data_IF_650231342170
#
_entry.id   IF_650231342170
#
_cell.length_a   1.000
_cell.length_b   1.000
_cell.length_c   1.000
_cell.angle_alpha   90.00
_cell.angle_beta   90.00
_cell.angle_gamma   90.00
#
_symmetry.space_group_name_H-M   'P 1'
#
loop_
_entity.id
_entity.type
_entity.pdbx_description
1 polymer ?
#
# COMPACT_ATOMS: atom_id res chain seq x y z
N UNK A 1 -6.61 -35.20 -78.33
CA UNK A 1 -6.84 -34.26 -77.51
C UNK A 1 -6.64 -33.76 -76.05
N UNK A 2 -5.77 -32.62 -76.28
CA UNK A 2 -5.18 -31.60 -74.89
C UNK A 2 -3.82 -32.77 -74.24
N UNK A 3 -3.06 -32.33 -74.02
CA UNK A 3 -2.07 -30.71 -74.33
C UNK A 3 -0.97 -30.67 -72.99
N UNK A 4 0.06 -30.92 -72.76
CA UNK A 4 0.99 -30.15 -71.98
C UNK A 4 1.24 -30.21 -70.40
N UNK A 5 2.72 -30.84 -69.82
CA UNK A 5 3.16 -30.05 -69.41
C UNK A 5 3.51 -29.28 -68.04
N UNK A 6 4.21 -29.87 -66.77
CA UNK A 6 4.83 -28.69 -65.81
C UNK A 6 3.80 -27.74 -64.73
N UNK A 7 4.21 -27.95 -63.48
CA UNK A 7 4.38 -27.70 -62.11
C UNK A 7 3.49 -26.40 -61.91
N UNK A 8 3.16 -25.93 -60.62
CA UNK A 8 3.63 -26.12 -59.27
C UNK A 8 2.80 -26.04 -58.09
N UNK A 9 3.69 -26.54 -56.97
CA UNK A 9 3.19 -26.13 -55.41
C UNK A 9 2.48 -24.53 -55.15
N UNK A 10 1.94 -24.78 -54.43
CA UNK A 10 0.87 -23.15 -53.65
C UNK A 10 0.08 -23.80 -52.23
N UNK A 11 1.17 -23.28 -51.54
CA UNK A 11 0.56 -22.79 -49.78
C UNK A 11 -0.61 -23.41 -49.20
N UNK A 12 -0.07 -23.97 -47.68
CA UNK A 12 -1.11 -24.76 -46.86
C UNK A 12 -2.06 -23.77 -46.21
N UNK A 13 -3.11 -24.65 -45.95
CA UNK A 13 -4.23 -25.14 -45.31
C UNK A 13 -4.74 -23.49 -44.52
N UNK A 14 -6.12 -23.08 -44.42
CA UNK A 14 -7.02 -22.76 -43.65
C UNK A 14 -7.65 -23.86 -42.24
N UNK A 15 -8.83 -23.37 -41.94
CA UNK A 15 -8.67 -22.53 -40.59
C UNK A 15 -9.84 -23.76 -39.31
N UNK A 16 -10.26 -23.07 -38.20
CA UNK A 16 -10.30 -22.91 -37.03
C UNK A 16 -12.24 -24.28 -37.24
N UNK A 17 -12.21 -24.47 -36.28
CA UNK A 17 -13.14 -24.30 -35.32
C UNK A 17 -14.14 -26.04 -34.76
N UNK A 18 -14.93 -25.48 -33.79
CA UNK A 18 -16.13 -26.33 -33.35
C UNK A 18 -16.05 -27.47 -32.31
N UNK A 19 -16.66 -27.08 -30.84
CA UNK A 19 -17.49 -28.19 -30.39
C UNK A 19 -18.09 -29.39 -30.65
N UNK A 20 -17.82 -30.57 -29.79
CA UNK A 20 -19.16 -31.34 -29.79
C UNK A 20 -18.78 -31.87 -28.63
N UNK A 21 -19.83 -31.61 -27.23
CA UNK A 21 -20.52 -32.25 -26.47
C UNK A 21 -21.26 -33.66 -26.50
N UNK A 22 -21.77 -34.11 -25.57
CA UNK A 22 -21.91 -35.44 -25.67
C UNK A 22 -22.39 -36.73 -26.45
N UNK A 23 -21.88 -38.00 -25.75
CA UNK A 23 -22.09 -39.02 -25.55
C UNK A 23 -21.62 -40.17 -24.92
N UNK A 24 -21.99 -41.03 -23.96
CA UNK A 24 -23.25 -41.70 -23.65
C UNK A 24 -22.87 -42.71 -22.82
N UNK A 25 -23.77 -42.90 -21.74
CA UNK A 25 -24.05 -43.73 -20.81
C UNK A 25 -24.02 -45.20 -21.09
N UNK A 26 -23.31 -46.11 -20.07
CA UNK A 26 -24.08 -47.24 -19.55
C UNK A 26 -22.76 -48.33 -19.29
N UNK A 27 -22.97 -48.62 -18.08
CA UNK A 27 -22.21 -50.22 -17.86
C UNK A 27 -21.30 -50.53 -16.70
N UNK A 28 -22.03 -50.76 -15.71
CA UNK A 28 -21.69 -50.94 -13.93
C UNK A 28 -21.08 -52.28 -13.80
N UNK A 29 -20.41 -52.80 -12.97
CA UNK A 29 -20.25 -53.47 -11.85
C UNK A 29 -18.92 -54.14 -11.66
N UNK A 30 -19.55 -53.70 -9.79
CA UNK A 30 -18.79 -54.48 -8.63
C UNK A 30 -17.37 -55.05 -8.55
N UNK A 31 -17.08 -54.02 -7.73
CA UNK A 31 -16.70 -54.77 -6.21
C UNK A 31 -15.21 -55.32 -5.72
N UNK A 32 -14.67 -55.02 -4.96
CA UNK A 32 -14.32 -55.57 -3.75
C UNK A 32 -13.32 -54.21 -2.81
N UNK A 33 -13.81 -54.60 -1.64
CA UNK A 33 -12.73 -54.22 0.01
C UNK A 33 -11.60 -54.98 -0.22
N UNK A 34 -10.98 -54.48 0.42
CA UNK A 34 -10.17 -55.20 1.58
C UNK A 34 -10.15 -53.64 2.64
N UNK A 35 -9.66 -54.71 3.92
CA UNK A 35 -9.04 -54.18 4.87
C UNK A 35 -7.58 -54.54 5.78
N UNK A 36 -6.85 -54.03 5.92
CA UNK A 36 -5.73 -54.18 7.35
C UNK A 36 -5.34 -55.83 7.00
N UNK A 37 -3.84 -56.25 7.92
CA UNK A 37 -3.90 -56.34 9.42
C UNK A 37 -2.80 -54.80 9.55
N UNK A 38 -2.96 -54.60 11.44
CA UNK A 38 -2.06 -54.54 12.42
C UNK A 38 -0.52 -55.33 12.65
N UNK A 39 0.65 -55.28 12.55
CA UNK A 39 1.74 -55.83 13.79
C UNK A 39 1.93 -54.62 14.88
N UNK A 40 2.11 -55.25 15.98
CA UNK A 40 3.09 -54.48 17.17
C UNK A 40 4.48 -55.02 17.17
N UNK A 41 5.49 -54.13 17.89
CA UNK A 41 6.58 -55.12 17.98
C UNK A 41 7.32 -54.17 19.05
N UNK A 42 7.71 -54.05 20.43
CA UNK A 42 8.16 -53.75 21.04
C UNK A 42 9.75 -54.08 21.23
N UNK A 43 10.84 -53.61 21.96
CA UNK A 43 11.69 -54.03 22.53
C UNK A 43 12.80 -53.08 22.51
N UNK A 44 13.43 -52.51 23.65
CA UNK A 44 14.25 -51.70 24.17
C UNK A 44 15.74 -51.46 23.65
N UNK A 45 16.23 -50.53 24.19
CA UNK A 45 18.00 -50.31 23.84
C UNK A 45 18.73 -49.26 24.62
N UNK A 46 18.48 -48.50 25.83
CA UNK A 46 19.24 -47.89 26.55
C UNK A 46 20.66 -47.31 26.39
N UNK A 47 20.77 -46.20 26.27
CA UNK A 47 22.14 -45.48 27.38
C UNK A 47 21.61 -43.95 27.14
N UNK A 48 21.55 -43.56 28.37
CA UNK A 48 22.19 -43.03 29.42
C UNK A 48 22.91 -41.49 29.29
N UNK A 49 22.84 -40.37 29.45
CA UNK A 49 23.05 -39.49 30.80
C UNK A 49 24.00 -38.64 31.08
N UNK A 50 24.20 -37.84 30.65
CA UNK A 50 25.31 -36.89 31.38
C UNK A 50 24.56 -35.31 32.06
N UNK A 51 24.83 -35.03 33.27
CA UNK A 51 23.94 -33.82 33.58
C UNK A 51 25.25 -32.89 34.31
N UNK A 52 24.66 -32.34 34.59
CA UNK A 52 24.98 -30.97 35.68
C UNK A 52 26.74 -30.25 35.47
N UNK A 53 26.51 -28.85 35.53
CA UNK A 53 25.73 -27.92 36.78
C UNK A 53 26.26 -26.57 36.59
N UNK A 54 25.24 -25.90 37.60
CA UNK A 54 25.17 -24.93 38.30
C UNK A 54 25.81 -23.49 37.68
N UNK A 55 24.90 -22.64 38.15
CA UNK A 55 24.75 -21.49 38.51
C UNK A 55 25.84 -20.56 38.31
N UNK A 56 26.43 -19.18 38.31
CA UNK A 56 26.37 -18.21 39.01
C UNK A 56 26.45 -16.72 38.62
N UNK A 57 25.95 -15.92 39.76
CA UNK A 57 25.22 -14.08 39.22
C UNK A 57 25.59 -13.80 38.64
N UNK A 58 25.11 -12.10 38.38
CA UNK A 58 25.42 -11.35 38.07
C UNK A 58 24.50 -10.11 36.98
N UNK A 59 23.89 -9.72 37.91
CA UNK A 59 23.25 -8.21 37.54
C UNK A 59 24.25 -7.11 37.48
N UNK A 60 24.75 -7.16 36.52
CA UNK A 60 25.02 -5.29 36.55
C UNK A 60 24.40 -4.33 35.59
N UNK A 61 23.79 -3.52 36.22
CA UNK A 61 22.78 -2.06 35.90
C UNK A 61 24.29 -1.64 34.73
N UNK A 62 23.64 -1.66 33.84
CA UNK A 62 24.48 -0.85 32.84
C UNK A 62 23.28 0.79 31.92
N UNK A 63 24.07 1.41 33.08
CA UNK A 63 23.10 2.89 32.51
C UNK A 63 23.79 3.09 31.82
N UNK A 64 23.76 3.15 30.13
CA UNK A 64 24.05 3.48 28.85
C UNK A 64 23.41 5.35 29.36
N UNK A 65 24.37 6.30 29.25
CA UNK A 65 24.40 7.42 29.14
C UNK A 65 24.77 7.82 27.57
N UNK A 66 23.60 8.11 27.00
CA UNK A 66 23.71 9.27 25.56
C UNK A 66 24.11 10.19 26.05
N UNK A 67 25.64 10.45 25.57
CA UNK A 67 26.33 12.34 25.36
C UNK A 67 25.60 12.44 24.29
N UNK A 68 24.33 13.95 24.18
CA UNK A 68 24.18 14.27 23.67
C UNK A 68 25.16 15.11 22.90
N UNK A 69 25.59 15.37 21.15
CA UNK A 69 26.82 15.49 20.46
C UNK A 69 25.76 17.03 19.95
N UNK A 70 25.53 18.29 20.23
CA UNK A 70 25.22 19.40 19.84
C UNK A 70 25.12 19.62 18.78
N UNK A 71 23.63 20.25 18.33
CA UNK A 71 23.31 21.05 16.90
C UNK A 71 22.61 21.77 17.48
N UNK A 72 22.86 23.31 16.75
CA UNK A 72 22.66 24.53 17.01
C UNK A 72 20.66 24.90 16.71
N UNK A 73 19.84 24.90 17.77
CA UNK A 73 18.49 25.01 17.53
C UNK A 73 18.54 26.55 16.65
N UNK A 74 17.91 26.94 15.59
CA UNK A 74 17.23 27.76 14.99
C UNK A 74 16.03 27.52 14.72
N UNK A 75 15.42 28.29 15.99
CA UNK A 75 14.14 28.10 16.71
C UNK A 75 13.04 28.43 15.38
N UNK A 76 11.69 27.52 16.07
CA UNK A 76 10.66 27.50 15.82
C UNK A 76 9.65 27.24 17.00
N UNK A 77 9.01 28.34 17.71
CA UNK A 77 7.79 27.82 18.51
C UNK A 77 7.32 26.80 19.17
N UNK A 78 7.42 26.75 20.74
CA UNK A 78 7.04 26.27 21.79
C UNK A 78 5.20 25.66 21.58
N UNK A 79 5.19 24.39 21.86
CA UNK A 79 3.70 23.70 21.56
C UNK A 79 4.00 22.88 22.69
N UNK A 80 3.39 23.48 24.38
CA UNK A 80 3.05 22.85 25.26
C UNK A 80 2.07 22.20 25.25
N UNK A 81 2.12 20.79 25.18
CA UNK A 81 0.58 20.00 25.47
C UNK A 81 0.46 19.90 26.70
N UNK A 82 -0.48 20.39 27.81
CA UNK A 82 -0.61 19.61 28.92
C UNK A 82 -1.85 18.78 28.79
N UNK A 83 -1.49 17.58 29.81
CA UNK A 83 -2.38 16.43 29.70
C UNK A 83 -3.06 17.18 30.87
N UNK A 84 -4.46 16.93 30.53
CA UNK A 84 -5.75 16.91 31.55
C UNK A 84 -6.29 15.34 32.05
N UNK A 85 -6.00 15.14 33.19
CA UNK A 85 -6.61 13.86 33.68
C UNK A 85 -8.07 14.09 34.28
N UNK A 86 -8.87 13.04 34.87
CA UNK A 86 -10.06 12.57 35.13
C UNK A 86 -10.82 13.80 36.05
N UNK A 87 -12.09 13.49 35.49
CA UNK A 87 -12.96 13.81 36.67
C UNK A 87 -14.26 13.21 35.71
N UNK A 88 -15.04 12.02 36.55
CA UNK A 88 -16.32 11.17 36.21
C UNK A 88 -17.56 12.02 36.96
N UNK A 89 -18.43 12.04 36.65
CA UNK A 89 -19.98 11.38 36.92
C UNK A 89 -20.94 12.39 35.93
N UNK A 90 -22.02 11.55 36.67
CA UNK A 90 -23.69 11.31 35.54
C UNK A 90 -24.35 12.63 35.65
N UNK A 91 -25.83 12.39 35.61
CA UNK A 91 -26.31 13.99 34.44
C UNK A 91 -27.42 15.20 35.23
N UNK A 92 -28.02 15.48 34.58
CA UNK A 92 -29.06 16.34 34.43
C UNK A 92 -29.77 16.63 33.58
N UNK A 93 -31.06 16.79 33.60
CA UNK A 93 -31.90 16.56 32.94
C UNK A 93 -32.83 17.39 31.58
N UNK A 94 -33.40 17.25 31.00
CA UNK A 94 -34.05 17.60 29.82
C UNK A 94 -35.06 19.28 30.79
N UNK A 95 -34.80 20.61 29.81
CA UNK A 95 -35.80 21.54 29.57
C UNK A 95 -36.06 21.72 28.19
N UNK A 96 -37.27 21.69 27.98
CA UNK A 96 -37.39 22.47 26.31
C UNK A 96 -38.23 23.43 26.41
N UNK A 97 -38.07 24.65 25.98
CA UNK A 97 -38.64 25.82 25.85
C UNK A 97 -38.25 27.16 24.73
N UNK A 98 -38.92 27.81 23.54
CA UNK A 98 -38.98 29.11 23.07
C UNK A 98 -38.01 29.40 22.29
N UNK A 99 -38.10 29.59 21.20
CA UNK A 99 -37.99 30.49 20.44
C UNK A 99 -39.12 31.58 20.56
N UNK A 100 -39.04 33.24 19.94
CA UNK A 100 -37.81 33.77 19.66
C UNK A 100 -38.32 35.33 20.00
N UNK A 101 -36.65 36.12 19.97
CA UNK A 101 -36.88 37.44 19.61
C UNK A 101 -35.06 37.79 19.19
N UNK A 102 -34.96 38.85 17.84
CA UNK A 102 -33.98 38.99 17.38
C UNK A 102 -32.71 39.91 18.23
N UNK A 103 -31.65 39.85 17.51
CA UNK A 103 -30.54 40.89 17.41
C UNK A 103 -29.67 40.34 16.52
N UNK A 104 -29.30 40.90 15.34
CA UNK A 104 -27.93 40.81 15.11
C UNK A 104 -26.96 41.06 15.73
N UNK A 105 -25.75 40.86 15.57
CA UNK A 105 -24.42 41.98 14.60
C UNK A 105 -23.60 41.53 13.98
N UNK A 106 -23.69 42.24 13.27
CA UNK A 106 -22.14 42.59 12.84
C UNK A 106 -21.13 42.18 12.37
N UNK A 107 -21.11 41.55 10.69
CA UNK A 107 -19.60 41.39 10.01
C UNK A 107 -18.71 42.66 10.67
N UNK A 108 -17.42 41.82 10.66
CA UNK A 108 -16.46 42.87 10.82
C UNK A 108 -15.34 42.05 9.76
N UNK A 109 -15.67 42.19 8.31
CA UNK A 109 -14.35 41.96 7.13
C UNK A 109 -13.60 43.34 7.91
N UNK A 110 -11.82 42.86 7.86
CA UNK A 110 -10.81 43.53 7.68
C UNK A 110 -10.48 43.18 6.08
N UNK A 111 -9.89 44.33 5.27
CA UNK A 111 -9.84 44.27 3.84
C UNK A 111 -7.92 44.09 4.04
N UNK A 112 -7.54 42.48 3.57
CA UNK A 112 -6.00 42.54 3.73
C UNK A 112 -5.44 43.46 2.44
N UNK A 113 -4.69 44.95 2.69
CA UNK A 113 -4.13 45.39 1.72
C UNK A 113 -2.79 44.51 1.00
N UNK A 114 -3.55 44.02 -0.11
CA UNK A 114 -2.59 43.59 -1.46
C UNK A 114 -1.54 45.05 -1.59
N UNK A 115 -0.06 44.68 -1.14
CA UNK A 115 1.19 45.58 -1.52
C UNK A 115 1.48 45.02 -2.77
N UNK A 116 0.78 46.18 -4.01
CA UNK A 116 1.82 45.99 -4.97
C UNK A 116 3.35 46.65 -5.11
N UNK A 117 4.36 45.54 -5.19
CA UNK A 117 5.79 46.21 -5.37
C UNK A 117 5.82 46.98 -6.84
N UNK A 118 6.01 48.11 -6.64
CA UNK A 118 6.55 49.07 -7.99
C UNK A 118 7.78 48.65 -8.41
N UNK A 119 7.95 48.10 -9.59
CA UNK A 119 9.00 48.54 -11.11
C UNK A 119 9.47 49.88 -11.26
N UNK A 120 10.58 50.28 -10.58
CA UNK A 120 11.10 51.26 -10.76
C UNK A 120 11.49 51.20 -12.74
N UNK A 121 10.82 52.06 -13.49
CA UNK A 121 11.34 52.18 -14.73
C UNK A 121 11.62 54.20 -14.42
N UNK A 122 12.88 54.00 -14.56
CA UNK A 122 13.93 55.50 -14.91
C UNK A 122 13.52 56.22 -16.24
N UNK A 123 13.24 57.39 -16.20
CA UNK A 123 13.10 58.45 -17.21
C UNK A 123 13.58 58.58 -18.61
N UNK A 124 13.58 58.72 -19.43
CA UNK A 124 13.42 59.82 -20.38
C UNK A 124 12.58 60.04 -21.31
N UNK A 125 11.54 61.38 -21.14
CA UNK A 125 11.35 62.58 -22.28
C UNK A 125 11.17 61.98 -24.01
N UNK A 126 9.89 62.56 -24.55
CA UNK A 126 10.05 63.44 -25.40
C UNK A 126 8.25 63.68 -26.01
N UNK A 127 7.83 64.60 -26.31
CA UNK A 127 7.06 65.54 -26.23
C UNK A 127 6.20 65.11 -27.64
N UNK A 128 4.49 65.24 -28.11
CA UNK A 128 3.90 65.65 -28.17
C UNK A 128 2.59 64.88 -29.00
N UNK A 129 1.58 66.48 -29.00
CA UNK A 129 0.46 65.87 -29.64
C UNK A 129 0.24 65.33 -30.92
N UNK A 130 -0.76 64.47 -31.19
CA UNK A 130 -1.49 64.94 -32.31
C UNK A 130 -2.17 63.55 -32.85
N UNK A 131 -3.39 63.76 -33.08
CA UNK A 131 -4.62 62.81 -33.69
C UNK A 131 -4.20 61.54 -35.06
N UNK A 132 -5.19 60.98 -34.74
CA UNK A 132 -5.84 59.97 -35.58
C UNK A 132 -4.81 58.58 -36.23
N UNK A 133 -5.14 57.49 -36.21
CA UNK A 133 -4.99 56.22 -37.38
C UNK A 133 -3.93 56.22 -37.67
N UNK A 134 -3.05 55.08 -37.45
CA UNK A 134 -2.54 53.87 -38.48
C UNK A 134 -1.62 52.94 -37.78
N UNK A 135 -2.02 51.67 -38.22
CA UNK A 135 -0.98 50.48 -37.71
C UNK A 135 0.53 50.51 -38.40
N UNK A 136 0.97 50.48 -37.91
CA UNK A 136 2.32 50.28 -38.62
C UNK A 136 3.30 48.79 -37.45
N UNK A 137 3.38 47.49 -38.20
CA UNK A 137 3.49 46.00 -37.64
C UNK A 137 5.02 46.90 -37.58
N UNK A 138 5.87 46.61 -36.24
CA UNK A 138 7.05 45.73 -35.94
C UNK A 138 7.41 45.09 -35.43
N UNK A 139 8.14 44.17 -35.83
CA UNK A 139 9.10 42.73 -35.72
C UNK A 139 9.51 42.86 -34.12
N UNK A 140 8.54 42.89 -33.05
CA UNK A 140 8.89 42.38 -31.51
C UNK A 140 9.21 40.74 -31.83
N UNK A 141 10.35 40.11 -31.81
CA UNK A 141 10.85 39.01 -31.24
C UNK A 141 9.58 38.02 -30.13
N UNK A 142 8.86 37.58 -30.66
CA UNK A 142 8.19 37.01 -29.40
C UNK A 142 9.27 35.99 -29.03
N UNK A 143 9.52 36.38 -27.73
CA UNK A 143 9.84 35.63 -26.40
C UNK A 143 9.08 34.49 -25.94
N UNK A 144 8.95 33.70 -26.90
CA UNK A 144 8.52 32.41 -26.26
C UNK A 144 8.81 31.75 -25.26
N UNK A 145 8.20 32.41 -23.72
CA UNK A 145 8.18 32.06 -22.48
C UNK A 145 8.11 30.64 -23.08
N UNK A 146 8.48 29.86 -22.65
CA UNK A 146 8.59 28.44 -22.45
C UNK A 146 7.43 28.17 -20.83
N UNK A 147 6.33 28.41 -20.77
CA UNK A 147 5.20 27.80 -20.32
C UNK A 147 5.97 26.60 -19.93
N UNK A 148 6.83 26.03 -18.64
CA UNK A 148 7.24 24.96 -18.23
C UNK A 148 6.00 24.98 -18.01
N UNK A 149 5.11 23.28 -19.10
CA UNK A 149 3.98 23.18 -18.49
C UNK A 149 3.82 22.70 -17.26
N UNK A 150 3.33 23.64 -16.62
CA UNK A 150 2.70 22.98 -14.92
C UNK A 150 1.98 21.67 -15.05
N UNK A 151 2.35 20.89 -14.84
CA UNK A 151 1.45 19.56 -14.94
C UNK A 151 0.45 19.59 -14.01
N UNK A 152 -0.59 19.49 -14.33
CA UNK A 152 -1.65 19.14 -13.28
C UNK A 152 -0.90 18.59 -11.70
N UNK A 153 -1.44 19.35 -10.99
CA UNK A 153 -1.15 18.59 -9.92
C UNK A 153 -1.62 17.06 -9.66
N UNK A 154 -1.06 16.07 -9.10
CA UNK A 154 -1.38 14.67 -9.03
C UNK A 154 -0.98 14.02 -7.85
N UNK A 155 -2.28 13.59 -7.10
CA UNK A 155 -2.10 13.28 -5.63
C UNK A 155 -2.86 11.97 -6.10
N UNK A 156 -2.71 10.58 -5.03
CA UNK A 156 -2.24 9.65 -5.39
C UNK A 156 -2.68 8.25 -4.35
N UNK A 157 -3.02 7.41 -4.33
CA UNK A 157 -2.68 6.16 -3.51
C UNK A 157 -3.47 5.25 -4.51
N UNK A 158 -2.93 3.49 -3.86
CA UNK A 158 -3.76 2.45 -4.80
C UNK A 158 -3.95 1.57 -3.50
N UNK A 159 -3.91 2.20 -2.17
CA UNK A 159 -3.52 1.22 -1.11
C UNK A 159 -5.23 1.50 -0.87
N UNK A 160 -6.29 1.34 -0.85
CA UNK A 160 -7.94 1.59 -0.02
C UNK A 160 -8.48 0.66 0.02
N UNK A 161 -9.32 0.00 1.27
CA UNK A 161 -10.12 -0.90 1.38
C UNK A 161 -11.60 -0.22 1.41
N UNK A 162 -12.65 -1.07 1.33
CA UNK A 162 -14.44 -0.83 1.30
C UNK A 162 -14.86 -1.64 2.32
N UNK A 163 -16.26 -1.77 2.64
CA UNK A 163 -16.97 -3.28 3.21
C UNK A 163 -17.10 -4.02 2.47
N UNK A 164 -16.65 -4.37 1.15
CA UNK A 164 -16.22 -5.18 0.61
C UNK A 164 -15.93 -5.64 1.30
N UNK A 165 -14.42 -5.40 2.09
CA UNK A 165 -13.63 -6.10 2.65
C UNK A 165 -13.73 -5.71 4.13
N UNK A 166 -12.74 -5.72 5.21
CA UNK A 166 -13.07 -5.22 6.48
C UNK A 166 -12.76 -3.64 6.75
N UNK A 167 -12.80 -2.60 5.46
CA UNK A 167 -13.23 -1.45 5.38
C UNK A 167 -14.04 -0.84 5.89
N UNK A 168 -14.35 0.20 6.94
CA UNK A 168 -15.50 0.89 7.66
C UNK A 168 -16.32 1.90 6.65
N UNK A 169 -16.35 1.75 5.15
CA UNK A 169 -17.31 3.30 4.67
C UNK A 169 -17.05 2.30 3.05
N UNK A 170 -18.21 2.64 2.83
CA UNK A 170 -18.73 2.05 1.28
C UNK A 170 -17.30 2.43 0.17
N UNK A 171 -17.69 2.23 -0.82
CA UNK A 171 -16.83 2.87 -1.55
C UNK A 171 -16.98 3.73 -2.17
N UNK A 172 -18.50 4.47 -2.19
CA UNK A 172 -18.69 5.53 -2.78
C UNK A 172 -17.78 6.99 -2.15
N UNK A 173 -18.63 6.46 -0.73
CA UNK A 173 -17.86 7.14 0.70
C UNK A 173 -16.60 7.17 0.44
N UNK A 174 -15.95 6.17 0.20
CA UNK A 174 -14.14 6.32 0.59
C UNK A 174 -13.77 7.26 -1.08
N UNK A 175 -14.72 6.98 -2.02
CA UNK A 175 -14.47 7.78 -3.76
C UNK A 175 -14.71 9.45 -2.85
N UNK A 176 -15.35 9.63 -2.38
CA UNK A 176 -15.68 10.93 -1.88
C UNK A 176 -14.61 11.84 -1.47
N UNK A 177 -14.53 10.94 -0.47
CA UNK A 177 -13.58 11.61 0.46
C UNK A 177 -11.96 11.55 -0.30
N UNK A 178 -11.41 10.62 -1.12
CA UNK A 178 -10.55 11.30 -2.28
C UNK A 178 -10.67 11.96 -3.06
N UNK A 179 -11.75 12.55 -3.42
CA UNK A 179 -11.39 13.39 -4.31
C UNK A 179 -12.21 14.94 -3.34
N UNK A 180 -12.11 14.96 -2.17
CA UNK A 180 -12.07 16.33 -1.39
C UNK A 180 -10.54 16.16 -0.65
N UNK A 181 -9.92 15.28 -0.90
CA UNK A 181 -8.63 15.51 -0.71
C UNK A 181 -7.62 15.82 -1.92
N UNK A 182 -8.54 16.16 -3.10
CA UNK A 182 -7.83 16.35 -4.11
C UNK A 182 -7.06 15.27 -5.28
N UNK A 183 -7.62 14.12 -4.74
CA UNK A 183 -7.00 12.63 -5.27
C UNK A 183 -6.94 12.93 -6.66
N UNK A 184 -6.15 12.74 -7.56
CA UNK A 184 -6.75 12.57 -9.20
C UNK A 184 -6.34 10.58 -9.81
N UNK A 185 -5.84 10.56 -8.57
CA UNK A 185 -5.26 8.50 -9.34
C UNK A 185 -6.13 7.94 -8.09
N UNK A 186 -7.01 7.65 -7.98
CA UNK A 186 -7.79 6.15 -6.82
C UNK A 186 -7.14 5.19 -6.78
N UNK A 187 -6.60 4.13 -6.28
CA UNK A 187 -6.65 2.80 -6.26
C UNK A 187 -7.97 1.91 -5.34
N UNK A 188 -8.96 1.27 -5.84
CA UNK A 188 -9.04 0.26 -4.52
C UNK A 188 -8.44 -1.09 -4.93
N UNK A 189 -8.43 -1.53 -3.60
CA UNK A 189 -7.71 -2.63 -3.57
C UNK A 189 -8.12 -3.57 -2.42
N UNK A 190 -9.36 -4.21 -2.22
CA UNK A 190 -9.80 -5.05 -1.63
C UNK A 190 -8.66 -6.24 -0.97
N UNK A 191 -8.74 -6.83 0.18
CA UNK A 191 -8.61 -7.80 0.41
C UNK A 191 -8.68 -9.03 -0.47
N UNK A 192 -8.05 -9.54 -1.34
CA UNK A 192 -8.50 -10.92 -2.03
C UNK A 192 -9.22 -11.90 -1.69
N UNK A 193 -10.45 -12.37 -2.47
CA UNK A 193 -10.96 -13.55 -1.64
C UNK A 193 -10.11 -14.80 -1.51
N UNK A 194 -9.97 -15.56 -0.64
CA UNK A 194 -8.98 -16.77 -0.43
C UNK A 194 -10.15 -17.37 -0.34
N UNK A 195 -9.72 -19.13 -0.42
CA UNK A 195 -10.13 -20.34 0.08
C UNK A 195 -10.51 -20.71 1.57
N UNK A 196 -10.21 -19.77 2.44
CA UNK A 196 -10.52 -20.00 3.66
C UNK A 196 -11.42 -18.67 4.22
N UNK A 197 -11.67 -19.60 5.32
CA UNK A 197 -13.06 -18.55 5.88
C UNK A 197 -12.72 -17.87 6.77
N UNK A 198 -12.46 -16.01 6.19
CA UNK A 198 -12.46 -15.32 6.98
C UNK A 198 -12.98 -13.65 7.25
N UNK A 199 -12.60 -12.60 8.50
CA UNK A 199 -13.60 -11.89 8.28
C UNK A 199 -13.00 -10.45 7.75
N UNK A 200 -11.87 -10.51 7.06
CA UNK A 200 -10.76 -9.56 6.56
C UNK A 200 -11.05 -9.67 4.86
N UNK A 201 -11.48 -10.42 4.26
CA UNK A 201 -10.93 -10.86 2.82
C UNK A 201 -12.30 -10.67 2.14
N UNK A 202 -12.61 -10.26 1.31
CA UNK A 202 -14.06 -10.08 0.32
C UNK A 202 -14.17 -11.43 0.25
N UNK A 203 -15.60 -12.07 0.19
CA UNK A 203 -16.06 -13.28 0.02
C UNK A 203 -16.08 -13.37 -1.59
N UNK A 204 -15.71 -13.97 -2.43
CA UNK A 204 -16.33 -14.63 -3.68
C UNK A 204 -17.39 -14.36 -4.17
N UNK A 205 -18.63 -14.54 -3.51
CA UNK A 205 -19.72 -14.51 -4.31
C UNK A 205 -20.31 -12.33 -3.71
N UNK A 206 -19.35 -11.62 -3.73
CA UNK A 206 -19.08 -9.77 -3.44
C UNK A 206 -18.14 -9.86 -4.51
N UNK A 207 -17.80 -10.63 -5.36
CA UNK A 207 -16.79 -10.30 -6.59
C UNK A 207 -17.62 -9.13 -7.94
N UNK A 208 -18.30 -9.68 -8.33
CA UNK A 208 -19.48 -9.17 -9.31
C UNK A 208 -19.66 -7.57 -8.98
N UNK A 209 -20.72 -7.52 -7.95
CA UNK A 209 -20.30 -6.26 -7.02
C UNK A 209 -19.30 -5.22 -6.81
N UNK A 210 -18.11 -6.29 -6.36
CA UNK A 210 -16.79 -5.38 -6.09
C UNK A 210 -16.91 -4.60 -7.04
N UNK A 211 -16.06 -5.30 -8.26
CA UNK A 211 -15.86 -4.76 -10.06
C UNK A 211 -17.11 -4.08 -10.74
N UNK A 212 -18.43 -4.38 -10.47
CA UNK A 212 -19.59 -3.34 -10.88
C UNK A 212 -19.24 -1.83 -10.49
N UNK A 213 -19.11 -1.82 -8.50
CA UNK A 213 -19.08 -0.79 -8.32
C UNK A 213 -17.72 -0.22 -8.45
N UNK A 214 -16.27 -0.83 -8.48
CA UNK A 214 -15.72 0.20 -8.87
C UNK A 214 -15.39 0.65 -10.02
N UNK A 215 -15.82 0.22 -11.18
CA UNK A 215 -16.04 0.48 -12.23
C UNK A 215 -17.01 1.65 -12.71
N UNK A 216 -18.10 1.53 -11.64
CA UNK A 216 -19.32 2.67 -12.10
C UNK A 216 -18.68 3.67 -11.44
N UNK A 217 -17.86 3.79 -9.83
CA UNK A 217 -17.02 5.11 -9.54
C UNK A 217 -16.09 5.59 -10.57
N UNK A 218 -15.26 4.62 -11.39
CA UNK A 218 -14.35 5.47 -12.27
C UNK A 218 -15.35 5.89 -13.29
N UNK A 219 -16.31 5.77 -14.10
CA UNK A 219 -17.21 6.64 -14.92
C UNK A 219 -17.62 7.80 -14.56
N UNK A 220 -18.43 7.74 -13.25
CA UNK A 220 -18.68 8.83 -12.30
C UNK A 220 -17.27 9.91 -12.35
N UNK A 221 -16.01 9.30 -11.94
CA UNK A 221 -15.30 10.55 -11.18
C UNK A 221 -14.57 11.23 -12.60
N UNK A 222 -14.31 10.26 -13.43
CA UNK A 222 -13.59 10.77 -14.11
C UNK A 222 -14.30 11.57 -15.27
N UNK A 223 -14.87 12.08 -14.70
CA UNK A 223 -15.88 13.18 -15.43
C UNK A 223 -15.50 14.38 -15.21
N UNK A 224 -14.82 14.13 -13.74
CA UNK A 224 -14.67 15.33 -12.40
C UNK A 224 -12.83 15.71 -12.45
N UNK A 225 -12.29 14.61 -13.34
CA UNK A 225 -10.72 14.72 -13.38
C UNK A 225 -9.86 13.68 -12.67
N UNK A 226 -10.96 12.86 -11.54
CA UNK A 226 -10.18 11.54 -11.04
C UNK A 226 -10.30 10.33 -11.58
N UNK A 227 -9.46 9.75 -11.89
CA UNK A 227 -8.95 8.15 -12.22
C UNK A 227 -9.20 7.74 -11.06
N UNK A 228 -10.45 6.35 -11.16
CA UNK A 228 -10.33 5.49 -10.04
C UNK A 228 -10.35 4.01 -10.83
N UNK A 229 -9.36 2.97 -10.08
CA UNK A 229 -8.75 2.09 -10.45
C UNK A 229 -9.11 0.53 -9.86
N UNK A 230 -9.46 -0.12 -10.33
CA UNK A 230 -10.03 -1.66 -9.82
C UNK A 230 -8.60 -2.32 -9.93
N UNK A 231 -8.07 -2.26 -8.80
CA UNK A 231 -7.20 -3.43 -7.75
C UNK A 231 -8.00 -4.55 -6.59
N UNK A 232 -6.59 -5.22 -6.60
CA UNK A 232 -6.80 -6.38 -5.18
C UNK A 232 -5.54 -5.85 -4.19
N UNK A 233 -5.58 -6.22 -3.22
CA UNK A 233 -4.49 -6.91 -2.35
C UNK A 233 -4.63 -8.34 -2.24
N UNK A 234 -3.87 -9.00 -2.88
CA UNK A 234 -3.35 -10.41 -3.53
C UNK A 234 -2.32 -10.44 -2.31
N UNK A 235 -3.37 -11.89 -1.21
CA UNK A 235 -1.71 -12.32 -0.28
C UNK A 235 -1.06 -13.32 -0.97
N UNK A 236 0.10 -13.78 -0.36
CA UNK A 236 1.16 -14.83 -0.81
C UNK A 236 1.38 -15.59 0.96
N UNK A 237 0.70 -16.92 0.26
CA UNK A 237 0.25 -17.68 1.67
C UNK A 237 0.86 -19.04 0.81
N UNK A 238 1.80 -19.76 0.80
CA UNK A 238 2.42 -21.14 0.09
C UNK A 238 0.90 -22.36 0.58
N UNK A 239 0.52 -22.43 -0.67
CA UNK A 239 -0.65 -23.46 -0.59
C UNK A 239 -2.14 -23.31 -0.14
N UNK A 240 -2.19 -21.77 -0.32
CA UNK A 240 -3.26 -21.25 0.18
C UNK A 240 -4.12 -20.22 -0.40
N UNK A 241 -2.89 -19.30 -0.91
CA UNK A 241 -3.41 -18.21 -2.02
C UNK A 241 -2.11 -17.43 -2.36
N UNK A 242 -2.44 -16.72 -3.66
CA UNK A 242 -1.16 -16.53 -4.34
C UNK A 242 -1.26 -15.37 -5.22
N UNK A 243 -0.49 -14.49 -5.61
CA UNK A 243 -0.87 -13.37 -6.42
C UNK A 243 -1.47 -13.54 -7.85
N UNK A 244 -0.56 -14.38 -8.35
CA UNK A 244 -0.63 -15.29 -10.03
C UNK A 244 -2.30 -16.03 -9.91
N UNK A 245 -3.27 -16.17 -9.12
CA UNK A 245 -4.37 -16.87 -8.56
C UNK A 245 -4.78 -17.08 -10.18
N UNK A 246 -5.36 -18.05 -10.76
CA UNK A 246 -5.53 -17.95 -11.81
C UNK A 246 -7.53 -17.72 -11.90
N UNK A 247 -8.14 -17.82 -10.52
CA UNK A 247 -9.30 -17.31 -10.12
C UNK A 247 -9.54 -15.79 -10.22
N UNK A 248 -8.64 -15.20 -9.67
CA UNK A 248 -8.33 -13.31 -10.10
C UNK A 248 -8.84 -12.84 -11.91
N UNK A 249 -9.10 -13.81 -12.04
CA UNK A 249 -8.77 -13.10 -13.62
C UNK A 249 -10.18 -12.86 -13.91
N UNK A 250 -11.03 -13.03 -12.95
CA UNK A 250 -12.83 -12.62 -12.95
C UNK A 250 -12.85 -11.24 -13.15
N UNK A 251 -11.66 -10.81 -12.51
CA UNK A 251 -12.10 -9.35 -11.83
C UNK A 251 -11.64 -8.50 -12.90
N UNK A 252 -10.71 -8.77 -13.78
CA UNK A 252 -10.22 -7.78 -14.83
C UNK A 252 -9.04 -6.78 -14.44
N UNK A 253 -8.43 -6.87 -13.58
CA UNK A 253 -7.80 -5.90 -12.79
C UNK A 253 -6.84 -4.68 -13.50
N UNK A 254 -6.96 -3.22 -13.14
CA UNK A 254 -6.22 -2.73 -13.84
C UNK A 254 -4.85 -2.76 -12.88
N UNK A 255 -4.77 -3.74 -11.70
CA UNK A 255 -3.28 -3.32 -11.09
C UNK A 255 -3.82 -4.27 -9.65
N UNK A 256 -2.58 -5.10 -9.24
CA UNK A 256 -2.94 -5.50 -7.55
C UNK A 256 -1.50 -5.64 -6.72
N UNK A 257 -1.95 -5.75 -5.56
CA UNK A 257 -0.44 -5.54 -4.66
C UNK A 257 -0.54 -7.02 -4.18
N UNK A 258 0.87 -7.04 -3.68
CA UNK A 258 1.29 -8.73 -3.51
C UNK A 258 1.67 -8.25 -1.91
N UNK A 259 0.88 -8.63 -1.08
CA UNK A 259 0.78 -8.43 -0.05
C UNK A 259 1.59 -10.13 0.81
N UNK A 260 2.13 -9.97 2.50
CA UNK A 260 2.61 -11.27 2.82
C UNK A 260 1.62 -11.11 4.26
N UNK A 261 0.98 -11.58 4.64
CA UNK A 261 0.14 -11.27 6.08
C UNK A 261 0.16 -12.63 6.66
N UNK A 262 0.08 -13.64 6.39
CA UNK A 262 0.24 -15.15 6.65
C UNK A 262 1.77 -15.46 6.62
N UNK A 263 2.26 -16.31 7.94
CA UNK A 263 3.39 -17.34 8.03
C UNK A 263 3.33 -18.40 8.22
N UNK A 264 1.89 -18.79 8.02
CA UNK A 264 1.51 -20.50 8.11
C UNK A 264 1.65 -20.89 7.03
N UNK A 265 2.37 -22.25 7.18
CA UNK A 265 3.00 -22.89 6.27
C UNK A 265 1.89 -24.39 6.12
N UNK A 266 0.86 -25.12 5.14
CA UNK A 266 0.03 -25.79 5.09
C UNK A 266 0.41 -27.02 6.32
N UNK A 267 -0.77 -27.66 6.45
CA UNK A 267 -1.31 -27.95 8.12
C UNK A 267 -0.59 -27.66 9.31
N UNK A 268 -0.10 -26.27 8.97
CA UNK A 268 0.21 -25.47 10.60
C UNK A 268 -0.94 -25.04 10.90
N UNK A 269 -1.43 -24.11 12.38
CA UNK A 269 -2.22 -23.37 12.82
C UNK A 269 -2.32 -22.00 12.05
N UNK A 270 -3.39 -21.30 11.69
CA UNK A 270 -3.45 -19.90 11.16
C UNK A 270 -3.06 -18.95 12.11
N UNK A 271 -2.18 -18.46 11.12
CA UNK A 271 -1.02 -17.12 12.01
C UNK A 271 -0.74 -16.25 11.03
N UNK A 272 -1.16 -15.17 11.01
CA UNK A 272 -0.83 -13.76 10.81
C UNK A 272 0.00 -12.74 11.42
N UNK A 273 0.68 -12.11 10.61
CA UNK A 273 1.34 -11.05 11.64
C UNK A 273 1.06 -9.76 12.07
N UNK A 274 -0.34 -9.63 11.77
CA UNK A 274 -0.64 -8.42 11.38
C UNK A 274 -2.22 -8.41 12.53
N UNK A 275 -2.55 -9.24 12.77
CA UNK A 275 -4.02 -9.72 14.15
C UNK A 275 -3.68 -8.73 14.97
N UNK A 276 -4.73 -8.94 15.86
CA UNK A 276 -4.58 -7.92 17.13
C UNK A 276 -3.53 -8.57 17.98
N UNK A 277 -3.00 -7.67 18.48
CA UNK A 277 -1.73 -7.94 19.19
C UNK A 277 -1.66 -9.04 20.29
N UNK A 278 -2.85 -9.12 21.41
CA UNK A 278 -3.00 -10.41 22.12
C UNK A 278 -3.21 -11.31 21.49
N UNK A 279 -4.10 -11.38 20.05
CA UNK A 279 -3.72 -12.88 19.67
C UNK A 279 -2.73 -13.19 19.05
N UNK A 280 -1.87 -12.62 18.20
CA UNK A 280 -0.31 -12.33 17.84
C UNK A 280 0.60 -12.95 19.14
N UNK A 281 -0.08 -12.35 20.13
CA UNK A 281 1.01 -12.67 21.49
C UNK A 281 0.86 -14.34 21.93
N UNK A 282 -0.52 -14.80 21.58
CA UNK A 282 -0.82 -16.09 22.01
C UNK A 282 -0.29 -17.09 20.81
N UNK A 283 -0.41 -16.67 19.68
CA UNK A 283 0.35 -18.00 18.67
C UNK A 283 1.81 -17.78 18.26
N UNK A 284 2.47 -16.71 18.98
CA UNK A 284 4.07 -16.72 19.40
C UNK A 284 4.18 -17.19 19.95
N UNK A 285 3.03 -17.43 21.17
CA UNK A 285 3.99 -18.76 22.37
C UNK A 285 3.63 -19.74 22.15
N UNK A 286 2.59 -19.98 21.52
CA UNK A 286 2.46 -21.78 20.83
C UNK A 286 3.27 -21.93 20.01
N UNK A 287 3.57 -21.54 18.97
CA UNK A 287 4.39 -21.58 17.69
C UNK A 287 6.38 -21.47 18.25
N UNK A 288 6.18 -21.13 19.03
CA UNK A 288 7.52 -20.88 19.63
C UNK A 288 7.92 -20.89 21.27
N UNK A 289 7.43 -22.01 21.55
CA UNK A 289 7.14 -22.47 23.30
C UNK A 289 8.56 -22.27 23.74
N UNK A 290 9.70 -22.52 23.20
CA UNK A 290 11.58 -21.74 23.34
C UNK A 290 11.77 -20.99 23.52
N UNK A 291 10.99 -19.54 22.77
CA UNK A 291 11.63 -18.63 23.00
C UNK A 291 12.48 -17.90 21.74
N UNK A 292 12.61 -19.07 21.00
CA UNK A 292 13.29 -19.05 19.81
C UNK A 292 12.07 -18.02 18.91
N UNK A 293 11.96 -16.75 18.47
CA UNK A 293 11.07 -15.98 18.01
C UNK A 293 11.50 -15.57 16.46
N UNK A 294 12.71 -16.22 16.33
CA UNK A 294 13.44 -15.25 15.26
C UNK A 294 13.06 -16.49 13.98
N UNK A 295 12.05 -17.33 14.53
CA UNK A 295 11.31 -18.53 13.12
C UNK A 295 10.29 -17.38 12.30
N UNK A 296 9.83 -16.34 13.31
CA UNK A 296 8.52 -15.32 12.91
C UNK A 296 9.13 -14.64 11.40
N UNK A 297 10.28 -14.11 11.78
CA UNK A 297 10.93 -13.09 10.73
C UNK A 297 11.63 -13.92 9.61
N UNK A 298 12.24 -15.07 10.05
CA UNK A 298 12.60 -15.98 8.59
C UNK A 298 11.57 -16.44 8.25
N UNK A 299 10.40 -16.70 8.38
CA UNK A 299 9.26 -17.05 7.91
C UNK A 299 8.30 -15.85 6.87
N UNK A 300 8.43 -14.78 7.51
CA UNK A 300 7.88 -13.67 6.88
C UNK A 300 9.01 -13.33 5.79
N UNK A 301 10.57 -13.20 5.98
CA UNK A 301 11.09 -12.79 4.98
C UNK A 301 11.09 -13.77 3.65
N UNK A 302 11.35 -15.30 4.43
CA UNK A 302 11.17 -16.18 2.92
C UNK A 302 10.54 -16.40 2.61
N UNK A 303 8.78 -15.74 2.59
CA UNK A 303 7.37 -16.29 2.26
C UNK A 303 7.57 -14.40 1.34
N UNK A 304 8.31 -13.22 1.83
CA UNK A 304 8.62 -12.09 0.59
C UNK A 304 9.55 -12.77 -0.53
N UNK A 305 10.39 -13.29 -0.20
CA UNK A 305 11.55 -13.40 -1.24
C UNK A 305 10.47 -14.52 -2.28
N UNK A 306 9.77 -15.45 -1.49
CA UNK A 306 9.31 -16.48 -2.78
C UNK A 306 8.15 -15.35 -3.29
N UNK A 307 7.46 -14.85 -2.81
CA UNK A 307 6.41 -13.93 -3.46
C UNK A 307 6.59 -13.27 -4.61
N UNK A 308 7.92 -12.19 -4.21
CA UNK A 308 8.55 -11.17 -4.88
C UNK A 308 9.49 -12.35 -6.87
N UNK A 309 9.80 -13.42 -6.19
CA UNK A 309 10.16 -14.61 -7.31
C UNK A 309 9.23 -14.86 -8.39
N UNK A 310 8.00 -15.72 -7.51
CA UNK A 310 6.86 -15.85 -8.21
C UNK A 310 6.22 -14.77 -9.23
N UNK A 311 6.33 -13.54 -8.52
CA UNK A 311 5.37 -12.38 -9.27
C UNK A 311 4.15 -12.50 -9.51
N UNK A 312 3.21 -11.32 -10.56
CA UNK A 312 1.85 -11.81 -10.52
C UNK A 312 1.38 -10.47 -10.03
N UNK A 313 1.61 -9.86 -9.54
CA UNK A 313 1.70 -8.39 -8.65
C UNK A 313 2.61 -7.61 -9.58
N UNK A 314 1.58 -5.97 -9.23
CA UNK A 314 2.67 -4.59 -9.69
C UNK A 314 2.97 -4.06 -8.54
N UNK A 315 2.99 -3.91 -7.30
CA UNK A 315 3.33 -3.54 -6.00
C UNK A 315 3.43 -4.48 -4.76
N UNK A 316 4.65 -4.27 -4.56
CA UNK A 316 4.83 -4.61 -3.22
C UNK A 316 3.91 -4.26 -2.05
N UNK A 317 3.15 -5.07 -1.24
CA UNK A 317 2.35 -3.99 0.23
C UNK A 317 3.45 -4.21 1.23
N UNK A 318 3.12 -2.70 1.80
CA UNK A 318 3.58 -3.00 3.55
C UNK A 318 4.70 -3.68 3.84
N UNK A 319 6.14 -3.94 3.11
CA UNK A 319 6.72 -4.33 3.05
C UNK A 319 7.78 -5.45 4.01
N UNK A 320 7.81 -4.15 5.39
CA UNK A 320 7.88 -4.86 6.88
C UNK A 320 7.41 -4.84 7.68
N UNK A 321 6.21 -5.24 6.97
CA UNK A 321 4.62 -5.49 7.87
C UNK A 321 4.76 -6.50 9.28
N UNK A 322 6.13 -7.50 8.93
CA UNK A 322 6.34 -8.39 10.47
C UNK A 322 6.54 -7.71 11.69
N UNK A 323 7.07 -6.63 11.47
CA UNK A 323 7.51 -5.32 13.08
C UNK A 323 6.05 -5.13 13.21
N UNK A 324 4.93 -5.37 12.90
CA UNK A 324 3.57 -4.98 13.24
C UNK A 324 3.35 -5.04 14.57
N UNK A 325 3.57 -6.16 15.40
CA UNK A 325 3.60 -6.44 16.78
C UNK A 325 4.74 -6.96 17.64
N UNK A 326 5.86 -5.80 16.95
CA UNK A 326 7.32 -6.14 17.25
C UNK A 326 7.62 -4.78 18.33
N UNK A 327 6.53 -4.34 18.79
CA UNK A 327 6.94 -3.12 19.89
C UNK A 327 7.71 -3.24 20.43
N UNK A 328 8.83 -2.36 20.58
CA UNK A 328 10.06 -2.40 21.56
C UNK A 328 11.04 -3.65 21.33
N UNK A 329 11.04 -3.81 20.08
CA UNK A 329 11.65 -5.74 19.77
C UNK A 329 11.34 -6.31 21.12
N UNK A 330 10.43 -6.58 21.13
CA UNK A 330 9.65 -7.69 22.19
C UNK A 330 9.68 -9.14 22.11
N UNK A 331 9.43 -9.13 20.58
CA UNK A 331 9.50 -10.82 20.12
C UNK A 331 11.08 -11.16 19.23
N UNK A 332 11.45 -10.05 18.69
CA UNK A 332 13.28 -9.86 17.89
C UNK A 332 13.73 -8.72 17.65
N UNK A 333 14.69 -9.09 17.53
CA UNK A 333 15.61 -7.30 17.52
C UNK A 333 15.85 -7.55 15.76
N UNK A 334 15.15 -6.11 15.23
CA UNK A 334 15.06 -5.87 13.83
C UNK A 334 16.18 -5.34 13.63
N UNK A 335 17.38 -4.88 14.59
CA UNK A 335 18.56 -4.75 14.12
C UNK A 335 19.85 -5.63 14.00
N UNK A 336 19.06 -7.00 14.53
CA UNK A 336 20.07 -8.37 13.95
C UNK A 336 20.64 -8.28 12.65
N UNK A 337 21.56 -8.41 12.21
CA UNK A 337 22.49 -8.79 10.94
C UNK A 337 21.59 -9.68 9.99
N UNK A 338 21.11 -10.62 10.26
CA UNK A 338 20.48 -11.63 9.44
C UNK A 338 19.14 -11.63 9.77
N UNK A 339 18.47 -10.30 10.54
CA UNK A 339 17.29 -9.76 9.64
C UNK A 339 17.57 -8.95 8.81
N UNK A 340 17.91 -7.92 9.32
CA UNK A 340 18.28 -6.97 7.93
C UNK A 340 18.92 -7.56 6.76
N UNK A 341 20.07 -8.40 6.69
CA UNK A 341 20.25 -8.90 5.65
C UNK A 341 18.94 -9.91 4.59
N UNK A 342 18.26 -10.57 5.38
CA UNK A 342 17.07 -11.04 4.83
C UNK A 342 16.00 -10.39 3.97
N UNK A 343 16.07 -8.98 5.18
CA UNK A 343 15.11 -7.91 4.21
C UNK A 343 15.47 -7.57 3.02
N UNK A 344 16.98 -6.32 3.37
CA UNK A 344 18.18 -6.83 2.28
C UNK A 344 17.91 -7.58 0.94
N UNK A 345 18.07 -8.98 1.10
CA UNK A 345 17.95 -9.72 -0.09
C UNK A 345 16.94 -9.47 -0.96
N UNK A 346 15.45 -8.97 -0.07
CA UNK A 346 14.03 -9.49 -0.89
C UNK A 346 13.85 -7.97 -1.61
N UNK A 347 14.66 -6.92 -0.79
CA UNK A 347 14.85 -5.26 -1.55
C UNK A 347 15.64 -5.89 -2.85
N UNK A 348 16.49 -6.25 -3.09
CA UNK A 348 17.14 -6.46 -4.21
C UNK A 348 16.94 -7.41 -5.07
N UNK A 349 16.12 -8.61 -4.44
CA UNK A 349 14.89 -9.28 -5.54
C UNK A 349 14.09 -8.20 -6.22
N UNK A 350 13.27 -7.75 -5.44
CA UNK A 350 12.27 -6.55 -5.82
C UNK A 350 13.02 -6.00 -6.74
N UNK A 351 14.24 -5.39 -6.80
CA UNK A 351 15.06 -4.28 -7.85
C UNK A 351 14.97 -4.88 -9.29
N UNK A 352 15.84 -6.36 -8.95
CA UNK A 352 15.95 -7.02 -10.40
C UNK A 352 14.67 -7.48 -10.88
N UNK A 353 13.61 -7.58 -10.43
CA UNK A 353 12.48 -7.78 -10.98
C UNK A 353 11.82 -6.84 -11.63
N UNK A 354 12.50 -5.48 -11.32
CA UNK A 354 11.85 -3.91 -11.74
C UNK A 354 10.66 -3.57 -11.12
N UNK A 355 9.81 -4.13 -10.08
CA UNK A 355 8.69 -3.91 -8.85
C UNK A 355 8.66 -2.52 -8.63
N UNK A 356 7.72 -2.06 -8.27
CA UNK A 356 6.83 -1.41 -7.24
C UNK A 356 6.96 -1.38 -5.75
N UNK A 357 7.62 -0.84 -5.19
CA UNK A 357 6.68 -0.85 -3.34
C UNK A 357 6.63 0.43 -3.27
N UNK A 358 5.32 -0.22 -2.43
CA UNK A 358 4.55 1.21 -1.57
C UNK A 358 5.44 1.39 -0.48
N UNK A 359 5.35 2.77 0.27
CA UNK A 359 5.60 3.37 1.27
C UNK A 359 3.80 3.94 1.69
N UNK A 360 3.86 2.75 2.54
CA UNK A 360 2.44 2.66 3.27
C UNK A 360 2.28 2.79 4.75
N UNK A 361 1.42 4.00 4.64
CA UNK A 361 1.29 4.72 5.86
C UNK A 361 -0.03 4.22 6.66
N UNK A 362 -0.70 2.79 6.43
CA UNK A 362 -1.56 2.53 7.08
C UNK A 362 -1.15 2.28 8.51
N UNK A 363 -0.34 1.77 8.73
CA UNK A 363 0.86 1.46 10.08
C UNK A 363 0.41 2.99 10.97
N UNK A 364 0.47 4.27 10.36
CA UNK A 364 0.37 5.44 11.06
C UNK A 364 -0.65 6.13 11.20
N UNK A 365 -1.57 5.63 10.34
CA UNK A 365 -3.14 6.36 10.47
C UNK A 365 -4.20 5.25 11.01
N UNK A 366 -3.75 3.91 12.07
CA UNK A 366 -4.34 3.45 13.03
C UNK A 366 -4.06 2.88 13.84
N UNK A 367 -2.45 4.68 14.32
CA UNK A 367 -2.08 4.26 15.62
C UNK A 367 -1.15 2.98 15.95
N UNK A 368 -0.41 2.04 15.00
CA UNK A 368 0.03 0.60 15.33
C UNK A 368 1.47 1.13 15.33
N UNK A 369 2.22 2.16 14.67
CA UNK A 369 3.74 2.76 14.27
C UNK A 369 3.95 3.80 14.41
N UNK A 370 4.62 4.42 14.50
CA UNK A 370 5.32 5.74 14.26
C UNK A 370 5.65 6.12 13.47
N UNK A 371 6.14 5.35 12.33
CA UNK A 371 7.13 5.53 11.09
C UNK A 371 5.97 4.59 9.72
N UNK A 372 6.31 5.21 8.95
CA UNK A 372 5.60 3.94 7.48
C UNK A 372 6.29 2.72 7.39
N UNK A 373 5.88 1.45 7.03
CA UNK A 373 6.45 0.43 6.06
C UNK A 373 6.80 1.19 4.90
N UNK A 374 7.98 0.20 4.41
CA UNK A 374 8.80 0.42 5.28
C UNK A 374 9.82 1.20 5.97
N UNK A 375 10.23 0.58 6.79
CA UNK A 375 10.83 1.06 7.60
C UNK A 375 12.15 1.91 7.31
N UNK A 376 12.87 2.92 7.80
CA UNK A 376 13.59 4.16 6.90
C UNK A 376 15.13 3.58 6.54
N UNK A 377 15.58 2.15 7.21
CA UNK A 377 16.64 1.25 6.85
C UNK A 377 16.52 0.69 5.44
N UNK A 378 15.01 0.30 5.55
CA UNK A 378 14.71 -0.57 4.43
C UNK A 378 14.44 0.02 3.02
N UNK A 379 14.05 1.25 3.48
CA UNK A 379 13.96 2.24 2.77
C UNK A 379 14.79 2.61 1.55
N UNK A 380 16.24 2.89 2.47
CA UNK A 380 17.32 3.52 2.28
C UNK A 380 17.89 2.53 1.24
N UNK A 381 17.79 1.08 1.41
CA UNK A 381 17.96 0.03 0.42
C UNK A 381 17.46 0.14 -0.78
N UNK A 382 16.33 0.33 -0.39
CA UNK A 382 15.13 0.51 -2.12
C UNK A 382 15.85 1.41 -2.81
N UNK A 383 16.20 2.43 -2.40
CA UNK A 383 16.76 3.93 -2.99
C UNK A 383 18.41 3.49 -3.78
N UNK A 384 19.07 3.06 -2.85
CA UNK A 384 20.46 2.30 -2.98
C UNK A 384 20.38 0.98 -4.27
N UNK A 385 19.29 0.70 -4.44
CA UNK A 385 19.29 -0.50 -5.38
C UNK A 385 17.99 0.00 -6.25
N UNK A 386 18.17 1.45 -6.31
CA UNK A 386 16.91 1.71 -7.75
C UNK A 386 15.74 1.15 -7.61
N UNK A 387 15.10 0.62 -6.50
CA UNK A 387 13.60 -0.04 -6.53
C UNK A 387 12.74 1.09 -6.62
N UNK A 388 11.89 1.00 -7.60
CA UNK A 388 10.73 2.14 -7.67
C UNK A 388 9.68 2.15 -6.65
N UNK A 389 9.61 3.24 -6.06
CA UNK A 389 8.65 3.23 -4.46
C UNK A 389 7.15 4.35 -5.06
N UNK A 390 6.04 3.81 -4.50
CA UNK A 390 4.82 4.26 -4.73
C UNK A 390 4.24 4.54 -3.27
N UNK A 391 3.28 5.51 -3.01
CA UNK A 391 2.70 5.80 -1.81
C UNK A 391 1.22 4.88 -1.78
N UNK A 392 0.61 4.35 -0.54
CA UNK A 392 -0.22 3.62 -0.13
C UNK A 392 -1.24 4.29 1.25
N UNK A 393 -1.97 4.77 1.38
CA UNK A 393 -2.86 5.12 2.33
C UNK A 393 -3.40 4.02 2.85
N UNK A 394 -3.61 2.90 2.59
CA UNK A 394 -4.07 1.61 3.23
C UNK A 394 -5.14 2.16 4.06
N UNK A 395 -5.96 3.03 3.14
CA UNK A 395 -7.42 3.51 3.84
C UNK A 395 -8.11 2.62 4.29
N UNK A 396 -8.47 2.17 5.12
CA UNK A 396 -10.00 1.41 6.07
C UNK A 396 -10.85 2.75 6.26
N UNK A 397 -11.06 3.79 5.98
CA UNK A 397 -12.17 4.83 6.46
C UNK A 397 -11.23 5.78 6.11
N UNK A 398 -12.71 6.75 5.58
CA UNK A 398 -12.64 8.34 4.84
C UNK A 398 -11.21 8.99 5.83
N UNK A 399 -10.90 8.89 7.01
CA UNK A 399 -10.53 10.00 7.37
C UNK A 399 -8.94 9.52 7.37
N UNK A 400 -8.39 8.05 7.46
CA UNK A 400 -7.48 8.17 6.64
C UNK A 400 -6.43 8.66 5.40
N UNK A 401 -7.61 9.02 4.27
CA UNK A 401 -6.99 9.14 3.30
C UNK A 401 -6.36 10.24 3.13
N UNK A 402 -5.02 10.32 2.68
CA UNK A 402 -4.17 11.22 2.35
C UNK A 402 -3.58 11.64 3.61
N UNK A 403 -3.98 11.24 4.87
CA UNK A 403 -3.55 11.99 6.16
C UNK A 403 -2.44 11.87 6.55
N UNK A 404 -1.27 10.94 5.69
CA UNK A 404 0.35 11.00 6.04
C UNK A 404 0.89 11.31 4.30
N UNK A 405 0.53 11.65 3.96
CA UNK A 405 1.05 11.85 2.60
C UNK A 405 2.38 12.36 2.48
N UNK A 406 2.55 13.61 3.47
CA UNK A 406 3.81 14.20 3.41
C UNK A 406 4.58 13.86 4.16
N UNK A 407 4.26 12.78 5.29
CA UNK A 407 4.79 11.91 5.88
C UNK A 407 5.97 11.02 4.84
N UNK A 408 5.24 10.24 4.08
CA UNK A 408 5.54 8.90 3.02
C UNK A 408 6.48 10.01 2.35
N UNK A 409 6.25 11.03 1.87
CA UNK A 409 7.33 12.26 0.85
C UNK A 409 8.25 12.19 1.99
N UNK A 410 8.60 12.76 2.79
CA UNK A 410 9.29 13.29 4.05
C UNK A 410 10.39 12.10 3.94
N UNK A 411 9.61 10.74 4.05
CA UNK A 411 10.71 9.90 4.43
C UNK A 411 11.43 8.91 3.37
N UNK A 412 10.01 9.74 2.17
CA UNK A 412 11.17 8.99 0.79
C UNK A 412 12.63 9.92 0.95
N UNK A 413 12.14 11.24 0.84
CA UNK A 413 13.04 12.22 0.55
C UNK A 413 14.82 12.21 1.78
N UNK A 414 14.19 11.94 2.40
CA UNK A 414 15.69 11.13 3.80
C UNK A 414 15.96 10.48 3.31
N UNK A 415 15.69 8.91 2.49
CA UNK A 415 15.99 8.21 2.41
C UNK A 415 16.73 8.13 0.52
N UNK A 416 17.04 9.33 0.08
CA UNK A 416 17.58 10.01 -1.31
C UNK A 416 16.52 9.46 -2.10
N UNK A 417 15.35 9.68 -2.34
CA UNK A 417 14.68 9.06 -3.37
C UNK A 417 14.16 10.94 -3.77
N UNK A 418 13.80 11.30 -5.34
CA UNK A 418 13.72 12.63 -5.63
C UNK A 418 12.34 12.44 -6.24
N UNK A 419 11.56 11.15 -6.66
CA UNK A 419 10.47 11.09 -7.31
C UNK A 419 9.87 9.51 -6.96
N UNK A 420 8.55 9.74 -7.24
CA UNK A 420 7.28 8.68 -6.57
C UNK A 420 6.85 7.98 -8.56
N UNK A 421 6.43 6.75 -8.21
CA UNK A 421 5.82 6.36 -9.17
C UNK A 421 4.40 6.09 -9.01
N UNK A 422 3.49 6.43 -9.95
CA UNK A 422 1.82 6.26 -10.29
C UNK A 422 1.64 5.33 -11.64
N UNK A 423 0.84 4.46 -11.44
CA UNK A 423 -0.37 4.39 -12.39
C UNK A 423 -1.12 5.54 -13.07
N UNK A 424 -0.83 4.97 -14.41
CA UNK A 424 -1.40 6.35 -15.22
C UNK A 424 -2.70 6.05 -16.23
N UNK A 425 -2.97 4.31 -16.53
CA UNK A 425 -3.67 3.62 -16.99
C UNK A 425 -3.06 2.19 -17.20
N UNK A 426 -3.60 1.15 -16.94
CA UNK A 426 -3.44 -0.02 -16.54
C UNK A 426 -2.02 -0.33 -17.36
N UNK A 427 -1.24 -0.58 -16.71
CA UNK A 427 0.01 -1.06 -17.16
C UNK A 427 0.88 0.39 -17.38
N UNK A 428 0.49 1.17 -17.41
CA UNK A 428 0.91 2.50 -17.79
C UNK A 428 1.51 3.39 -16.35
N UNK A 429 2.76 3.15 -16.02
CA UNK A 429 3.87 3.99 -14.89
C UNK A 429 3.94 5.31 -15.63
N UNK A 430 4.19 5.99 -14.55
CA UNK A 430 4.86 7.49 -14.78
C UNK A 430 5.33 7.72 -13.56
N UNK A 431 6.23 8.57 -13.67
CA UNK A 431 7.07 8.91 -12.83
C UNK A 431 7.03 10.40 -12.64
N UNK A 432 6.84 10.87 -11.38
CA UNK A 432 7.07 12.30 -10.71
C UNK A 432 7.34 12.90 -9.87
N UNK A 433 8.61 13.92 -9.72
CA UNK A 433 9.17 14.06 -8.48
C UNK A 433 8.37 14.90 -7.37
N UNK A 434 9.23 14.80 -5.99
CA UNK A 434 8.71 14.72 -4.69
C UNK A 434 8.40 16.40 -4.74
N UNK A 435 9.01 17.19 -5.60
CA UNK A 435 8.83 18.31 -5.42
C UNK A 435 7.38 19.05 -6.38
N UNK A 436 7.36 18.16 -7.50
CA UNK A 436 5.40 18.52 -8.09
C UNK A 436 4.60 17.73 -6.90
N UNK A 437 4.76 16.92 -5.96
CA UNK A 437 3.92 15.88 -5.54
C UNK A 437 3.45 17.21 -4.35
N UNK A 438 4.58 17.47 -3.59
CA UNK A 438 4.45 18.57 -2.27
C UNK A 438 3.31 20.09 -2.76
N UNK A 439 3.73 20.30 -4.15
CA UNK A 439 2.91 20.88 -4.46
C UNK A 439 1.31 21.04 -4.31
N UNK A 440 0.82 19.68 -4.54
CA UNK A 440 -0.68 19.30 -4.93
C UNK A 440 -1.02 18.82 -3.34
N UNK A 441 -0.39 19.00 -2.50
CA UNK A 441 -0.72 18.50 -1.01
C UNK A 441 -0.51 19.81 -0.01
#
# INVERSE_FOLDING_TARGET
MNGADDCPRGENGIPRGADLSRCGVYGGRRGAERQYPHERGSLYGSSAFASSSQYDQGQRHFQKRVSFLGIEQCGLGDYTFRRARDHSLVPVEELDDGSPSGQEPHTCFSPVQIRHEECKRSDRRCSRNFGSHSFIVEKGSCCVNTHRMIGWPVAFSFHTHTTFCDGKADAATMAAAAFEHHYTHLGFSAHAPVPIKTRWHMPWSKSEAYVATVRALGQEYARQGMKIFLGLETDYAPGITMPDEPAYGVFHLDFSIGSVHYITAPGEAFFTVDEPEEQFAHKVRAWAPEGDYTKIWKRYWQYMAQMIERGGFDIIGHFDLVKKNNADGRWFDEEDPLYIDAAFQAVDLAAEKGLVAEINTGGLARGKHHEPYPSARILKRMHDKGLRITIGDDAHAPQHIGSYQRIAIHVARNAGFTSLWYLDAPGLWKEMSLEQIERTL
#
